data_IF_357241856320
#
_entry.id   IF_357241856320
#
_cell.length_a   1.000
_cell.length_b   1.000
_cell.length_c   1.000
_cell.angle_alpha   90.00
_cell.angle_beta   90.00
_cell.angle_gamma   90.00
#
_symmetry.space_group_name_H-M   'P 1'
#
loop_
_entity.id
_entity.type
_entity.pdbx_description
1 polymer ?
#
# COMPACT_ATOMS: atom_id res chain seq x y z
N UNK A 1 -44.93 54.16 30.79
CA UNK A 1 -45.52 53.59 29.48
C UNK A 1 -44.20 52.89 29.05
N UNK A 2 -43.42 51.97 29.07
CA UNK A 2 -43.05 50.56 29.38
C UNK A 2 -43.18 50.13 28.27
N UNK A 3 -41.84 49.74 27.55
CA UNK A 3 -41.25 48.46 26.89
C UNK A 3 -40.36 47.95 27.50
N UNK A 4 -40.38 46.34 27.71
CA UNK A 4 -39.40 45.60 28.24
C UNK A 4 -39.25 44.90 26.70
N UNK A 5 -37.42 44.63 26.61
CA UNK A 5 -37.03 43.79 25.22
C UNK A 5 -36.83 42.78 25.91
N UNK A 6 -36.92 41.72 26.02
CA UNK A 6 -36.85 40.43 25.78
C UNK A 6 -35.37 39.83 25.45
N UNK A 7 -34.14 39.42 26.10
CA UNK A 7 -32.89 39.37 25.10
C UNK A 7 -33.39 37.57 25.37
N UNK A 8 -33.06 37.10 24.16
CA UNK A 8 -33.34 36.03 23.56
C UNK A 8 -32.03 34.87 23.90
N UNK A 9 -32.71 34.18 24.60
CA UNK A 9 -31.20 32.96 24.86
C UNK A 9 -30.55 32.60 23.79
N UNK A 10 -29.17 32.84 23.88
CA UNK A 10 -28.24 31.54 22.83
C UNK A 10 -28.67 30.32 23.20
N UNK A 11 -28.61 29.25 22.09
CA UNK A 11 -28.64 28.21 22.06
C UNK A 11 -27.32 27.62 21.86
N UNK A 12 -26.70 27.08 22.88
CA UNK A 12 -25.49 26.21 22.93
C UNK A 12 -25.37 25.18 21.69
N UNK A 13 -24.27 24.91 20.90
CA UNK A 13 -24.79 24.22 19.72
C UNK A 13 -23.49 23.07 20.38
N UNK A 14 -24.02 21.98 21.25
CA UNK A 14 -23.17 21.14 20.69
C UNK A 14 -22.41 20.44 20.10
N UNK A 15 -21.20 20.83 19.95
CA UNK A 15 -20.19 20.40 19.10
C UNK A 15 -19.11 19.01 19.41
N UNK A 16 -19.92 17.97 19.94
CA UNK A 16 -19.54 16.81 20.52
C UNK A 16 -19.96 15.82 19.65
N UNK A 17 -19.26 15.52 17.94
CA UNK A 17 -19.61 14.28 16.83
C UNK A 17 -18.30 13.97 17.09
N UNK A 18 -17.51 13.53 18.38
CA UNK A 18 -16.17 12.73 17.89
C UNK A 18 -16.29 11.30 17.19
N UNK A 19 -16.56 11.33 16.24
CA UNK A 19 -16.33 10.30 15.14
C UNK A 19 -15.03 8.83 15.53
N UNK A 20 -15.80 7.79 16.80
CA UNK A 20 -15.37 6.96 17.30
C UNK A 20 -15.10 6.50 15.34
N UNK A 21 -13.65 6.32 14.61
CA UNK A 21 -13.31 5.26 13.59
C UNK A 21 -12.86 4.43 14.74
N UNK A 22 -13.60 3.26 14.23
CA UNK A 22 -13.43 1.74 14.96
C UNK A 22 -11.74 1.44 14.35
N UNK A 23 -10.99 1.26 15.15
CA UNK A 23 -9.61 0.26 15.19
C UNK A 23 -9.93 -1.21 15.38
N UNK A 24 -10.55 -1.62 13.72
CA UNK A 24 -10.19 -3.22 13.76
C UNK A 24 -10.72 -3.38 11.90
N UNK A 25 -9.29 -2.58 11.24
CA UNK A 25 -9.41 -2.85 9.81
C UNK A 25 -8.04 -4.63 10.05
N UNK A 26 -8.51 -5.51 9.70
CA UNK A 26 -8.30 -6.95 9.65
C UNK A 26 -6.80 -6.25 8.30
N UNK A 27 -5.65 -6.96 9.16
CA UNK A 27 -4.50 -6.37 8.22
C UNK A 27 -4.95 -6.79 6.78
N UNK A 28 -4.41 -5.82 6.01
CA UNK A 28 -5.23 -5.93 4.46
C UNK A 28 -4.69 -7.05 3.66
N UNK A 29 -3.63 -7.99 4.20
CA UNK A 29 -3.04 -9.13 3.68
C UNK A 29 -4.20 -10.41 3.92
N UNK A 30 -4.99 -10.35 4.75
CA UNK A 30 -5.90 -11.00 5.15
C UNK A 30 -7.40 -11.15 4.43
N UNK A 31 -7.86 -9.93 3.45
CA UNK A 31 -9.02 -9.75 3.13
C UNK A 31 -8.97 -10.43 1.52
N UNK A 32 -10.08 -11.28 1.17
CA UNK A 32 -10.40 -11.79 0.59
C UNK A 32 -11.76 -11.27 -0.56
N UNK A 33 -10.67 -11.39 -1.76
CA UNK A 33 -11.30 -10.79 -2.84
C UNK A 33 -11.19 -11.91 -4.15
N UNK A 34 -11.76 -11.11 -5.75
CA UNK A 34 -11.39 -11.86 -6.85
C UNK A 34 -10.50 -10.73 -7.24
N UNK A 35 -9.29 -10.64 -6.51
CA UNK A 35 -7.61 -9.74 -6.65
C UNK A 35 -7.39 -10.10 -8.18
N UNK A 36 -7.92 -11.55 -8.96
CA UNK A 36 -7.22 -11.39 -10.91
C UNK A 36 -8.08 -11.09 -11.20
N UNK A 37 -9.24 -11.08 -10.90
CA UNK A 37 -10.74 -11.27 -11.71
C UNK A 37 -10.55 -9.97 -13.47
N UNK A 38 -9.99 -8.68 -13.11
CA UNK A 38 -9.32 -8.34 -14.43
C UNK A 38 -8.21 -8.76 -14.99
N UNK A 39 -7.58 -9.47 -14.09
CA UNK A 39 -5.99 -10.19 -15.06
C UNK A 39 -6.07 -11.73 -15.47
N UNK A 40 -6.99 -11.72 -17.05
CA UNK A 40 -6.73 -12.59 -17.70
C UNK A 40 -5.48 -13.10 -18.44
N UNK A 41 -5.48 -14.59 -18.79
CA UNK A 41 -4.10 -14.64 -19.89
C UNK A 41 -3.64 -13.90 -20.40
N UNK A 42 -4.41 -13.43 -21.34
CA UNK A 42 -3.99 -12.94 -22.39
C UNK A 42 -3.33 -11.62 -21.55
N UNK A 43 -3.78 -10.95 -20.95
CA UNK A 43 -3.32 -9.62 -19.98
C UNK A 43 -1.98 -10.00 -19.81
N UNK A 44 -1.57 -11.26 -19.06
CA UNK A 44 -0.87 -11.83 -18.41
C UNK A 44 0.42 -11.93 -19.60
N UNK A 45 0.27 -12.54 -20.79
CA UNK A 45 1.02 -12.79 -21.68
C UNK A 45 1.00 -11.34 -22.73
N UNK A 46 0.61 -10.52 -22.73
CA UNK A 46 0.71 -9.31 -23.17
C UNK A 46 1.65 -8.51 -22.40
N UNK A 47 1.77 -8.53 -21.02
CA UNK A 47 2.92 -7.79 -20.03
C UNK A 47 3.96 -8.27 -20.29
N UNK A 48 4.23 -9.69 -20.10
CA UNK A 48 5.40 -10.52 -20.38
C UNK A 48 5.95 -10.04 -22.01
N UNK A 49 5.36 -10.06 -23.00
CA UNK A 49 5.25 -9.74 -24.70
C UNK A 49 5.89 -8.34 -24.48
N UNK A 50 5.09 -7.17 -23.93
CA UNK A 50 6.10 -5.74 -23.54
C UNK A 50 7.27 -5.98 -22.91
N UNK A 51 7.40 -7.07 -21.86
CA UNK A 51 9.13 -7.12 -21.19
C UNK A 51 10.06 -7.37 -22.26
N UNK A 52 9.78 -8.23 -22.73
CA UNK A 52 10.65 -9.17 -23.92
C UNK A 52 10.39 -7.81 -24.65
N UNK A 53 9.84 -7.25 -25.49
CA UNK A 53 10.07 -5.95 -26.15
C UNK A 53 11.29 -4.83 -25.74
N UNK A 54 10.86 -4.63 -24.42
CA UNK A 54 12.13 -3.49 -23.58
C UNK A 54 12.95 -4.00 -23.40
N UNK A 55 13.13 -5.07 -23.33
CA UNK A 55 14.52 -6.13 -22.57
C UNK A 55 15.28 -6.47 -24.06
N UNK A 56 14.68 -6.39 -24.92
CA UNK A 56 15.08 -6.76 -26.45
C UNK A 56 15.76 -8.60 -26.77
N UNK A 57 14.53 -9.12 -25.70
CA UNK A 57 14.66 -10.56 -25.54
C UNK A 57 13.68 -11.27 -26.76
N UNK A 58 13.97 -12.45 -27.09
CA UNK A 58 13.33 -13.14 -27.69
C UNK A 58 11.87 -13.50 -27.42
N UNK A 59 10.72 -13.32 -27.63
CA UNK A 59 9.35 -13.90 -27.65
C UNK A 59 9.28 -15.24 -27.38
N UNK A 60 8.40 -16.34 -26.54
CA UNK A 60 8.41 -17.45 -26.33
C UNK A 60 7.49 -17.87 -25.21
N UNK A 61 6.83 -18.87 -25.46
CA UNK A 61 6.34 -19.45 -24.11
C UNK A 61 7.69 -21.15 -23.94
N UNK A 62 7.32 -21.52 -22.31
CA UNK A 62 7.93 -22.81 -22.01
C UNK A 62 6.61 -24.09 -22.31
N UNK A 63 7.16 -24.80 -23.34
CA UNK A 63 5.89 -25.84 -23.85
C UNK A 63 5.72 -26.82 -22.60
N UNK A 64 6.32 -27.23 -21.62
CA UNK A 64 5.71 -27.87 -20.76
C UNK A 64 5.10 -27.49 -19.42
N UNK A 65 4.99 -25.99 -19.30
CA UNK A 65 4.66 -25.35 -18.10
C UNK A 65 3.32 -24.45 -18.42
N UNK A 66 3.82 -23.95 -20.00
CA UNK A 66 2.63 -22.72 -19.90
C UNK A 66 0.88 -22.92 -19.58
N UNK A 67 0.55 -24.06 -20.87
CA UNK A 67 -0.41 -24.91 -20.55
C UNK A 67 -1.24 -25.37 -19.37
N UNK A 68 -0.35 -25.35 -18.10
CA UNK A 68 -0.40 -25.64 -17.15
C UNK A 68 -0.96 -24.40 -16.48
N UNK A 69 0.31 -23.68 -16.47
CA UNK A 69 -0.01 -21.99 -15.83
C UNK A 69 -0.75 -21.39 -15.91
N UNK A 70 -1.66 -21.55 -17.29
CA UNK A 70 -2.60 -20.56 -18.06
C UNK A 70 -3.67 -21.60 -17.64
N UNK A 71 -4.27 -22.28 -17.78
CA UNK A 71 -5.35 -22.72 -17.00
C UNK A 71 -5.51 -22.97 -15.16
N UNK A 72 -4.21 -23.21 -14.85
CA UNK A 72 -4.52 -22.43 -13.35
C UNK A 72 -4.99 -21.48 -13.13
N UNK A 73 -4.05 -20.49 -13.75
CA UNK A 73 -4.32 -19.42 -13.82
C UNK A 73 -6.09 -18.94 -13.76
N UNK A 74 -6.51 -19.19 -15.20
CA UNK A 74 -8.35 -18.27 -15.28
C UNK A 74 -9.00 -19.36 -14.23
N UNK A 75 -8.30 -20.74 -13.90
CA UNK A 75 -9.48 -21.07 -12.31
C UNK A 75 -9.10 -20.47 -11.29
N UNK A 76 -7.76 -20.02 -10.54
CA UNK A 76 -7.50 -18.94 -9.65
C UNK A 76 -8.52 -17.61 -9.63
N UNK A 77 -8.24 -17.15 -11.05
CA UNK A 77 -8.80 -15.92 -11.10
C UNK A 77 -10.21 -15.77 -11.29
N UNK A 78 -10.67 -16.68 -11.12
CA UNK A 78 -12.25 -16.62 -11.27
C UNK A 78 -12.77 -16.93 -9.42
N UNK A 79 -11.71 -17.28 -8.68
CA UNK A 79 -12.13 -17.28 -7.03
C UNK A 79 -11.69 -15.96 -6.08
N UNK A 80 -11.87 -16.75 -5.04
CA UNK A 80 -11.77 -15.34 -4.20
C UNK A 80 -10.76 -15.86 -3.24
N UNK A 81 -9.38 -15.01 -3.23
CA UNK A 81 -8.06 -15.54 -2.63
C UNK A 81 -7.95 -14.49 -1.36
N UNK A 82 -7.33 -14.92 -0.37
CA UNK A 82 -6.73 -13.74 0.26
C UNK A 82 -5.45 -12.78 -0.84
N UNK A 83 -4.93 -11.43 -0.16
CA UNK A 83 -4.29 -11.08 -1.03
C UNK A 83 -3.13 -11.56 -0.97
N UNK A 84 -2.44 -12.29 0.37
CA UNK A 84 -0.90 -13.13 0.49
C UNK A 84 -1.39 -14.26 -0.36
N UNK A 85 -2.29 -15.24 -0.56
CA UNK A 85 -2.63 -16.07 -1.28
C UNK A 85 -2.05 -15.75 -2.80
N UNK A 86 -2.61 -14.85 -3.22
CA UNK A 86 -2.38 -13.75 -4.86
C UNK A 86 -0.75 -13.69 -4.33
N UNK A 87 -0.39 -13.24 -4.09
CA UNK A 87 0.99 -13.21 -3.97
C UNK A 87 1.82 -14.42 -4.15
N UNK A 88 1.78 -15.31 -3.38
CA UNK A 88 2.24 -16.64 -3.16
C UNK A 88 1.49 -17.80 -4.62
N UNK A 89 0.36 -17.37 -5.03
CA UNK A 89 0.52 -18.10 -6.05
C UNK A 89 0.57 -16.91 -7.56
N UNK A 90 1.33 -15.61 -7.38
CA UNK A 90 2.44 -15.28 -8.20
C UNK A 90 3.57 -15.71 -8.27
N UNK A 91 4.06 -15.94 -7.04
CA UNK A 91 5.39 -16.60 -6.53
C UNK A 91 5.59 -18.01 -7.77
N UNK A 92 4.44 -18.68 -7.82
CA UNK A 92 4.33 -20.02 -7.99
C UNK A 92 4.53 -20.03 -9.03
N UNK A 93 3.30 -19.28 -10.26
CA UNK A 93 3.76 -19.31 -11.50
C UNK A 93 4.93 -18.06 -11.68
N UNK A 94 5.95 -17.36 -11.31
CA UNK A 94 7.04 -17.27 -11.54
C UNK A 94 7.37 -18.89 -11.86
N UNK A 95 8.00 -19.31 -10.43
CA UNK A 95 8.86 -20.34 -10.01
C UNK A 95 8.52 -21.93 -11.33
N UNK A 96 7.17 -21.28 -12.11
CA UNK A 96 6.99 -22.49 -13.03
C UNK A 96 7.29 -21.54 -14.27
N UNK A 97 7.71 -20.52 -14.44
CA UNK A 97 8.21 -19.92 -15.62
C UNK A 97 7.88 -20.20 -17.11
N UNK A 98 6.52 -20.29 -17.06
CA UNK A 98 5.56 -20.01 -18.50
C UNK A 98 6.19 -19.42 -19.54
N UNK A 99 6.75 -18.74 -19.75
CA UNK A 99 7.91 -18.21 -20.58
C UNK A 99 8.96 -18.38 -20.60
N UNK A 100 9.65 -18.27 -21.34
CA UNK A 100 11.13 -18.27 -22.33
C UNK A 100 12.21 -17.39 -21.08
N UNK A 101 11.69 -16.09 -20.91
CA UNK A 101 11.83 -14.86 -20.40
C UNK A 101 11.03 -14.14 -19.76
N UNK A 102 11.81 -13.32 -18.41
CA UNK A 102 11.17 -12.27 -17.56
C UNK A 102 10.00 -13.07 -16.72
N UNK A 103 9.76 -14.09 -16.18
CA UNK A 103 8.62 -14.31 -15.64
C UNK A 103 8.63 -13.98 -14.23
N UNK A 104 9.65 -13.59 -13.63
CA UNK A 104 9.52 -13.10 -12.31
C UNK A 104 9.06 -11.38 -12.37
N UNK A 105 9.63 -10.55 -13.29
CA UNK A 105 9.15 -9.07 -13.81
C UNK A 105 7.83 -9.25 -13.68
N UNK A 106 7.34 -10.30 -15.27
CA UNK A 106 6.15 -10.47 -15.59
C UNK A 106 4.70 -11.04 -14.09
N UNK A 107 4.97 -11.28 -13.24
CA UNK A 107 4.11 -11.46 -12.25
C UNK A 107 5.00 -10.89 -10.75
N UNK A 108 5.99 -9.75 -10.93
CA UNK A 108 6.01 -9.12 -10.09
C UNK A 108 5.44 -7.84 -10.46
N UNK A 109 5.25 -7.47 -11.87
CA UNK A 109 4.46 -6.14 -12.02
C UNK A 109 2.87 -6.56 -12.17
N UNK A 110 2.39 -7.47 -12.26
CA UNK A 110 1.16 -7.47 -11.54
C UNK A 110 0.88 -7.28 -10.13
N UNK A 111 2.15 -7.86 -9.37
CA UNK A 111 1.77 -7.94 -7.55
C UNK A 111 2.04 -6.19 -7.25
N UNK A 112 2.66 -5.54 -7.96
CA UNK A 112 2.84 -4.08 -7.65
C UNK A 112 1.38 -3.38 -8.40
N UNK A 113 1.17 -3.22 -9.25
CA UNK A 113 -0.32 -3.45 -9.82
C UNK A 113 -1.19 -3.64 -8.80
N UNK A 114 -1.35 -4.64 -8.30
CA UNK A 114 -2.17 -4.97 -6.68
C UNK A 114 -1.97 -4.19 -5.48
N UNK A 115 -1.01 -4.16 -5.51
CA UNK A 115 -0.50 -3.51 -4.05
C UNK A 115 -1.12 -1.93 -4.19
N UNK A 116 -0.30 -1.36 -5.27
CA UNK A 116 -0.43 -0.21 -5.60
C UNK A 116 -2.26 0.41 -5.51
N UNK A 117 -2.88 -0.38 -6.07
CA UNK A 117 -4.54 -0.64 -5.98
C UNK A 117 -4.75 -0.30 -4.62
N UNK A 118 -4.83 -1.52 -4.06
CA UNK A 118 -4.93 -1.67 -2.83
C UNK A 118 -4.56 -1.01 -1.82
N UNK A 119 -3.28 -0.71 -2.06
CA UNK A 119 -2.74 0.59 -0.70
C UNK A 119 -3.17 2.01 -1.04
N UNK A 120 -4.01 2.44 -1.74
CA UNK A 120 -4.34 3.61 -2.73
C UNK A 120 -4.59 4.80 -1.46
N UNK A 121 -4.87 4.50 -0.55
CA UNK A 121 -5.39 5.15 0.40
C UNK A 121 -4.02 5.51 1.40
N UNK A 122 -3.17 4.81 0.96
CA UNK A 122 -1.58 4.86 1.65
C UNK A 122 -0.80 6.35 0.60
N UNK A 123 -0.13 6.79 1.76
CA UNK A 123 0.63 8.08 0.84
C UNK A 123 2.17 7.01 -0.51
N UNK A 124 1.97 7.72 -1.53
CA UNK A 124 2.81 7.29 -2.90
C UNK A 124 4.68 6.77 -2.50
N UNK A 125 4.91 7.23 -1.82
CA UNK A 125 6.15 6.40 -1.29
C UNK A 125 5.90 4.98 -0.61
N UNK A 126 5.27 4.89 0.50
CA UNK A 126 4.33 3.71 1.15
C UNK A 126 3.74 2.85 0.52
N UNK A 127 3.06 3.31 -0.58
CA UNK A 127 2.72 2.30 -1.45
C UNK A 127 3.73 2.05 -2.55
N UNK A 128 4.98 2.36 -2.79
CA UNK A 128 5.93 2.05 -3.99
C UNK A 128 6.61 1.11 -3.04
N UNK A 129 6.94 1.33 -1.73
CA UNK A 129 7.91 0.45 -0.75
C UNK A 129 7.22 -1.06 -0.69
N UNK A 130 5.37 -0.60 -0.38
CA UNK A 130 5.07 -1.95 -0.46
C UNK A 130 5.17 -2.72 -1.56
N UNK A 131 4.65 -2.21 -2.85
CA UNK A 131 4.96 -2.70 -4.00
C UNK A 131 6.26 -3.61 -3.88
N UNK A 132 7.21 -2.79 -4.20
CA UNK A 132 8.42 -3.33 -4.14
C UNK A 132 8.95 -4.56 -2.91
N UNK A 133 8.20 -4.43 -2.03
CA UNK A 133 8.29 -5.62 -0.99
C UNK A 133 7.64 -7.08 -1.57
N UNK A 134 6.44 -6.65 -2.19
CA UNK A 134 5.54 -7.80 -2.62
C UNK A 134 6.19 -8.38 -4.11
N UNK A 135 7.08 -7.25 -4.69
CA UNK A 135 7.44 -7.92 -5.85
C UNK A 135 9.09 -8.34 -6.00
N UNK A 136 9.76 -7.91 -4.83
CA UNK A 136 10.74 -9.05 -4.48
C UNK A 136 10.74 -10.18 -3.93
N UNK A 137 9.61 -10.63 -3.02
CA UNK A 137 8.50 -11.15 -2.59
C UNK A 137 8.73 -12.92 -3.93
N UNK A 138 7.76 -11.80 -4.70
CA UNK A 138 7.52 -12.82 -6.11
C UNK A 138 8.69 -13.50 -6.69
N UNK A 139 9.28 -12.44 -6.60
CA UNK A 139 11.08 -12.42 -7.40
C UNK A 139 11.71 -13.84 -6.84
N UNK A 140 11.40 -13.84 -5.05
CA UNK A 140 12.02 -14.79 -4.38
C UNK A 140 13.46 -14.11 -3.47
N UNK A 141 13.33 -12.71 -4.33
CA UNK A 141 14.56 -11.78 -3.12
C UNK A 141 13.88 -11.89 -1.65
N UNK A 142 12.68 -11.95 -1.73
CA UNK A 142 12.45 -11.57 0.04
C UNK A 142 11.83 -12.32 0.64
N UNK A 143 11.72 -13.15 1.37
CA UNK A 143 10.86 -14.64 1.99
C UNK A 143 9.49 -13.83 2.38
N UNK A 144 8.50 -14.80 2.87
CA UNK A 144 7.09 -14.57 3.43
C UNK A 144 7.37 -13.77 4.58
N UNK A 145 8.17 -13.88 5.51
CA UNK A 145 7.78 -13.31 6.85
C UNK A 145 7.98 -11.90 6.56
N UNK A 146 9.33 -11.75 6.04
CA UNK A 146 10.25 -10.32 6.05
C UNK A 146 8.79 -9.40 4.73
N UNK A 147 8.23 -9.99 3.77
CA UNK A 147 7.47 -9.60 3.28
C UNK A 147 5.96 -9.25 3.71
N UNK A 148 5.77 -9.77 4.74
CA UNK A 148 4.36 -9.26 5.67
C UNK A 148 4.94 -8.42 6.93
N UNK A 149 6.03 -8.12 6.81
CA UNK A 149 6.49 -7.24 8.37
C UNK A 149 6.50 -6.30 7.58
N UNK A 150 7.35 -5.78 6.49
CA UNK A 150 6.94 -4.94 5.44
C UNK A 150 6.12 -4.18 5.00
N UNK A 151 5.10 -5.03 4.49
CA UNK A 151 3.59 -4.57 3.80
C UNK A 151 2.74 -3.90 5.55
N UNK A 152 2.82 -4.80 6.07
CA UNK A 152 2.38 -4.62 8.16
C UNK A 152 2.60 -3.42 8.06
N UNK A 153 3.99 -2.71 8.58
CA UNK A 153 4.64 -1.89 9.46
C UNK A 153 4.42 -0.45 8.55
N UNK A 154 4.61 -0.62 6.60
CA UNK A 154 4.13 0.26 5.90
C UNK A 154 2.45 1.10 6.28
N UNK A 155 1.82 -0.40 6.19
CA UNK A 155 0.06 -0.22 6.53
C UNK A 155 -0.06 0.36 7.49
N UNK A 156 0.50 0.46 8.66
CA UNK A 156 0.31 0.41 10.07
C UNK A 156 0.76 2.02 10.70
N UNK A 157 2.21 2.40 10.03
CA UNK A 157 2.72 3.07 9.98
C UNK A 157 1.79 4.69 10.38
N UNK A 158 2.34 4.70 11.36
CA UNK A 158 1.09 5.56 11.94
C UNK A 158 0.79 6.51 10.74
N UNK A 159 -0.23 7.19 10.60
CA UNK A 159 -0.77 8.18 9.79
C UNK A 159 -0.50 9.53 10.51
N UNK A 160 0.47 10.16 10.57
CA UNK A 160 0.80 11.12 11.26
C UNK A 160 -0.14 12.27 11.05
N UNK A 161 -0.73 12.86 12.26
CA UNK A 161 -1.96 13.62 12.21
C UNK A 161 -1.38 15.16 12.52
N UNK A 162 -1.93 16.08 12.06
CA UNK A 162 -1.69 17.31 12.93
C UNK A 162 -1.53 17.60 14.33
N UNK A 163 -0.68 17.63 15.14
CA UNK A 163 -0.54 17.86 16.43
C UNK A 163 0.31 16.74 16.86
N UNK A 164 0.62 15.67 16.03
CA UNK A 164 1.07 14.53 16.62
C UNK A 164 3.18 15.21 16.74
N UNK A 165 3.06 14.69 17.68
CA UNK A 165 5.15 14.75 18.75
C UNK A 165 5.81 13.82 18.03
N UNK A 166 6.73 14.67 17.04
CA UNK A 166 7.85 13.49 16.06
C UNK A 166 9.22 14.33 16.09
N UNK A 167 10.04 13.08 16.15
CA UNK A 167 11.27 13.42 15.88
C UNK A 167 12.15 12.80 14.58
N UNK A 168 13.13 13.38 14.30
CA UNK A 168 13.57 12.83 13.35
C UNK A 168 14.31 11.15 13.48
N UNK A 169 14.24 10.46 12.60
CA UNK A 169 15.09 9.30 12.67
C UNK A 169 16.65 9.08 13.48
N UNK A 170 17.08 10.41 13.41
CA UNK A 170 18.15 10.53 14.18
C UNK A 170 18.18 11.14 15.75
N UNK A 171 17.07 11.35 15.80
CA UNK A 171 16.41 11.83 17.26
C UNK A 171 16.78 13.06 17.52
N UNK A 172 17.68 13.65 16.58
CA UNK A 172 18.44 15.18 16.81
C UNK A 172 17.38 16.21 16.57
N UNK A 173 16.41 16.20 16.09
CA UNK A 173 15.41 17.65 15.85
C UNK A 173 13.72 16.62 16.50
N UNK A 174 13.30 17.26 17.58
CA UNK A 174 11.87 16.80 17.72
C UNK A 174 11.21 18.21 17.27
N UNK A 175 9.70 18.09 16.86
CA UNK A 175 8.71 18.63 17.15
C UNK A 175 7.27 18.57 16.60
N UNK A 176 6.54 19.15 16.52
CA UNK A 176 5.09 18.95 16.14
C UNK A 176 4.37 18.75 14.89
N UNK A 177 4.00 17.94 14.19
CA UNK A 177 3.12 18.05 12.74
C UNK A 177 1.99 18.88 12.82
N UNK A 178 2.32 19.86 11.40
CA UNK A 178 1.20 21.15 11.25
C UNK A 178 0.40 19.90 10.24
N UNK A 179 0.37 19.61 9.54
CA UNK A 179 0.07 18.99 8.50
C UNK A 179 0.52 18.49 7.46
N UNK A 180 -0.62 17.26 6.74
CA UNK A 180 0.02 16.28 5.92
C UNK A 180 -0.41 16.94 4.60
N UNK A 181 0.54 16.74 3.26
CA UNK A 181 0.52 16.89 2.30
C UNK A 181 -0.35 15.81 1.21
N UNK A 182 -0.66 16.52 0.37
CA UNK A 182 -1.50 15.38 -0.31
C UNK A 182 -0.48 14.41 -1.33
N UNK A 183 1.02 15.02 -1.42
CA UNK A 183 1.78 14.18 -1.81
C UNK A 183 2.39 12.72 -0.46
N UNK A 184 1.52 13.32 0.74
CA UNK A 184 2.10 12.20 1.79
C UNK A 184 3.49 13.12 2.51
N UNK A 185 4.04 14.11 1.92
CA UNK A 185 5.15 14.86 3.00
C UNK A 185 4.38 15.65 4.14
N UNK A 186 5.61 15.29 5.29
CA UNK A 186 4.71 16.16 6.40
C UNK A 186 5.03 17.37 6.71
N UNK A 187 4.30 18.62 6.99
CA UNK A 187 4.88 19.83 7.23
C UNK A 187 4.85 20.01 8.66
N UNK A 188 5.82 20.30 9.59
CA UNK A 188 6.33 19.97 10.92
C UNK A 188 6.65 21.03 11.66
N UNK A 189 6.76 21.50 12.73
CA UNK A 189 7.32 22.59 12.74
C UNK A 189 8.27 21.96 14.54
N UNK A 190 9.57 22.17 13.79
CA UNK A 190 10.72 21.70 15.04
C UNK A 190 10.62 22.77 16.22
N UNK A 191 11.01 22.49 17.47
CA UNK A 191 10.99 22.84 19.17
C UNK A 191 11.77 24.17 18.93
N UNK A 192 12.30 24.31 17.49
CA UNK A 192 13.37 25.65 17.04
C UNK A 192 12.64 26.67 16.71
N UNK A 193 11.31 26.32 16.59
CA UNK A 193 10.41 26.96 15.80
C UNK A 193 10.26 27.41 14.50
N UNK A 194 11.18 26.40 13.56
CA UNK A 194 11.62 26.29 12.01
C UNK A 194 10.02 25.49 11.45
N UNK A 195 9.87 26.09 10.38
CA UNK A 195 8.72 25.07 9.62
C UNK A 195 9.64 24.22 8.61
N UNK A 196 9.68 22.94 8.93
CA UNK A 196 10.09 21.74 7.69
C UNK A 196 9.17 21.08 7.38
N UNK A 197 9.84 20.42 6.45
CA UNK A 197 9.04 19.53 5.51
C UNK A 197 9.76 17.92 4.90
N UNK A 198 9.28 16.94 5.11
CA UNK A 198 9.73 15.52 5.41
C UNK A 198 9.18 14.56 4.97
N UNK A 199 9.71 13.63 4.49
CA UNK A 199 8.74 12.40 4.45
C UNK A 199 8.65 11.34 5.62
N UNK A 200 7.17 10.98 5.62
CA UNK A 200 6.88 10.45 6.96
C UNK A 200 7.57 9.27 7.71
N UNK A 201 8.36 8.48 6.55
CA UNK A 201 9.30 7.78 6.95
C UNK A 201 10.65 8.22 7.55
N UNK A 202 10.87 9.26 7.33
CA UNK A 202 12.01 9.68 8.29
C UNK A 202 11.59 10.41 9.64
N UNK A 203 10.82 10.38 9.65
CA UNK A 203 10.33 10.99 11.28
C UNK A 203 9.27 9.76 12.52
N UNK A 204 9.93 9.82 13.26
CA UNK A 204 9.22 9.04 14.55
C UNK A 204 7.96 9.69 15.40
N UNK A 205 6.97 8.86 15.14
CA UNK A 205 6.01 9.39 16.12
C UNK A 205 6.22 9.45 17.38
N UNK A 206 6.51 10.19 18.09
CA UNK A 206 6.36 10.07 19.72
C UNK A 206 4.70 9.49 20.78
N UNK A 207 4.74 8.77 20.66
CA UNK A 207 3.55 8.18 21.10
C UNK A 207 3.16 8.99 22.68
N UNK A 208 2.28 9.22 23.10
CA UNK A 208 1.82 9.92 24.28
C UNK A 208 1.76 8.80 24.92
N UNK A 209 2.52 9.07 26.43
CA UNK A 209 2.65 7.74 27.58
C UNK A 209 1.39 8.44 28.13
#
# INVERSE_FOLDING_TARGET
>A
MGDEAEIGSAESVDRSRHSKRSRGKSAPLQSRAKFLENWNWASVTQINRGLCERGRAQRGINKETHAAVAEEWEKRRAGELSLLETFEFLRSCHRRAPFLFFNGNTFAEIGRALTTALLRELPFHRRKEAASAVAHFITGVLDRDSMMRMVNELSEAADLQPGDRVKTLRGSIGGTVLRVLPDGRVVWRADSGAELTALPESLICEKKK
#
